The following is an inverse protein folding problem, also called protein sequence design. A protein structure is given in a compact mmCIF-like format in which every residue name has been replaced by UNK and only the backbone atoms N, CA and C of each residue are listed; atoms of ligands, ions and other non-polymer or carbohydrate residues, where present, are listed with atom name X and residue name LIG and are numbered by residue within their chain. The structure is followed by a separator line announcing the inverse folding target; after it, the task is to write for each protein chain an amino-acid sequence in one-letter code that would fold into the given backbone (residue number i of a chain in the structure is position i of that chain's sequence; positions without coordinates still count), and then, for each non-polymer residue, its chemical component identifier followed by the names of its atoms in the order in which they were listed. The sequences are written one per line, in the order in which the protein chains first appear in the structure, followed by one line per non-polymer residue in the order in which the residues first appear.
data_IF_858444006836
#
_entry.id   IF_858444006836
#
_cell.length_a   1.000
_cell.length_b   1.000
_cell.length_c   1.000
_cell.angle_alpha   90.00
_cell.angle_beta   90.00
_cell.angle_gamma   90.00
#
_symmetry.space_group_name_H-M   'P 1'
#
loop_
_entity.id
_entity.type
_entity.pdbx_description
1 polymer ?
#
# COMPACT_ATOMS: atom_id res chain seq x y z
N UNK A 1 28.63 -16.64 25.50
CA UNK A 1 26.98 -15.94 25.74
C UNK A 1 26.57 -14.39 25.15
N UNK A 2 27.61 -13.44 25.35
CA UNK A 2 27.41 -11.86 24.73
C UNK A 2 27.36 -11.77 23.47
N UNK A 3 28.41 -12.62 22.93
CA UNK A 3 28.51 -12.55 21.24
C UNK A 3 27.22 -13.34 20.38
N UNK A 4 26.54 -14.20 21.22
CA UNK A 4 25.54 -15.11 20.62
C UNK A 4 23.99 -13.78 20.78
N UNK A 5 23.99 -13.08 21.81
CA UNK A 5 22.91 -12.34 22.03
C UNK A 5 23.03 -11.07 20.46
N UNK A 6 24.20 -10.60 20.35
CA UNK A 6 24.44 -9.96 19.17
C UNK A 6 24.47 -10.14 18.08
N UNK A 7 24.23 -11.29 17.60
CA UNK A 7 24.16 -12.25 16.61
C UNK A 7 22.47 -12.17 16.55
N UNK A 8 21.72 -12.62 17.99
CA UNK A 8 20.38 -12.08 17.53
C UNK A 8 20.03 -11.27 16.81
N UNK A 9 20.14 -9.90 17.88
CA UNK A 9 19.88 -8.66 17.73
C UNK A 9 20.37 -8.31 15.82
N UNK A 10 20.59 -8.51 15.75
CA UNK A 10 21.41 -7.97 14.26
C UNK A 10 20.40 -8.68 12.68
N UNK A 11 20.04 -9.65 13.29
CA UNK A 11 19.08 -10.88 12.06
C UNK A 11 17.62 -9.79 12.62
N UNK A 12 17.53 -9.78 13.75
CA UNK A 12 15.86 -8.70 14.11
C UNK A 12 16.18 -7.69 13.58
N UNK A 13 17.06 -6.25 13.39
CA UNK A 13 17.15 -5.49 12.31
C UNK A 13 16.88 -5.66 11.08
N UNK A 14 17.36 -7.13 10.54
CA UNK A 14 17.55 -7.30 9.09
C UNK A 14 15.72 -7.45 8.53
N UNK A 15 14.91 -8.12 9.55
CA UNK A 15 13.76 -8.16 9.16
C UNK A 15 12.92 -6.76 9.27
N UNK A 16 13.21 -6.02 10.04
CA UNK A 16 12.55 -4.62 10.19
C UNK A 16 12.66 -4.06 8.74
N UNK A 17 13.86 -3.65 8.42
CA UNK A 17 14.14 -3.30 6.91
C UNK A 17 13.52 -3.79 5.59
N UNK A 18 13.48 -5.05 5.97
CA UNK A 18 13.04 -5.87 5.09
C UNK A 18 11.54 -5.83 4.35
N UNK A 19 10.70 -5.18 5.09
CA UNK A 19 9.33 -5.08 4.59
C UNK A 19 9.36 -3.96 3.97
N UNK A 20 9.84 -2.98 4.60
CA UNK A 20 9.36 -1.77 3.25
C UNK A 20 10.35 -2.01 1.92
N UNK A 21 11.40 -2.66 1.92
CA UNK A 21 11.96 -2.51 0.68
C UNK A 21 11.05 -3.57 -0.48
N UNK A 22 10.39 -4.86 0.47
CA UNK A 22 9.62 -5.71 -0.64
C UNK A 22 8.39 -5.05 -1.03
N UNK A 23 8.25 -3.92 0.13
CA UNK A 23 6.78 -3.36 -0.60
C UNK A 23 7.07 -1.90 -1.45
N UNK A 24 8.26 -1.24 -1.34
CA UNK A 24 9.16 -0.16 -2.57
C UNK A 24 9.01 -1.77 -3.81
N UNK A 25 9.62 -2.22 -3.79
CA UNK A 25 10.32 -3.21 -4.75
C UNK A 25 8.26 -3.98 -5.76
N UNK A 26 7.42 -4.01 -4.77
CA UNK A 26 6.03 -4.23 -5.59
C UNK A 26 5.38 -3.08 -5.79
N UNK A 27 5.60 -1.96 -5.33
CA UNK A 27 5.32 -0.34 -5.90
C UNK A 27 5.77 -0.03 -7.24
N UNK A 28 7.53 -0.36 -7.67
CA UNK A 28 8.20 -0.05 -8.12
C UNK A 28 7.64 -1.08 -9.52
N UNK A 29 7.02 -2.20 -9.26
CA UNK A 29 6.74 -3.61 -10.21
C UNK A 29 5.21 -3.29 -10.67
N UNK A 30 5.09 -2.10 -10.27
CA UNK A 30 3.72 -1.90 -10.64
C UNK A 30 2.56 -2.99 -9.87
N UNK A 31 2.50 -3.54 -9.30
CA UNK A 31 2.21 -4.43 -7.93
C UNK A 31 1.73 -3.59 -7.08
N UNK A 32 0.51 -2.59 -7.36
CA UNK A 32 0.23 -2.02 -6.52
C UNK A 32 -0.83 -2.29 -5.53
N UNK A 33 -1.25 -3.57 -5.43
CA UNK A 33 -2.08 -4.34 -4.78
C UNK A 33 -1.42 -4.92 -3.38
N UNK A 34 -0.29 -5.36 -4.15
CA UNK A 34 0.48 -6.23 -2.86
C UNK A 34 1.58 -5.01 -2.21
N UNK A 35 2.00 -3.81 -3.04
CA UNK A 35 2.40 -2.77 -2.03
C UNK A 35 1.31 -2.23 -1.26
N UNK A 36 0.10 -2.36 -1.38
CA UNK A 36 -0.90 -1.58 -0.53
C UNK A 36 -0.99 -2.30 0.43
N UNK A 37 -1.66 -4.07 0.14
CA UNK A 37 -1.56 -4.97 1.15
C UNK A 37 -0.72 -5.02 2.28
N UNK A 38 0.73 -5.02 1.84
CA UNK A 38 1.83 -4.70 2.76
C UNK A 38 1.79 -3.72 3.77
N UNK A 39 1.62 -2.05 3.39
CA UNK A 39 1.89 -1.35 3.95
C UNK A 39 0.63 -1.15 5.05
N UNK A 40 -0.99 -1.42 4.51
CA UNK A 40 -1.63 -1.86 5.49
C UNK A 40 -1.41 -2.74 6.66
N UNK A 41 -0.86 -4.30 6.35
CA UNK A 41 -0.74 -5.06 7.25
C UNK A 41 0.08 -4.19 8.78
N UNK A 42 1.27 -3.15 8.05
CA UNK A 42 2.25 -3.06 8.95
C UNK A 42 1.73 -2.32 9.66
N UNK A 43 0.85 -0.96 9.02
CA UNK A 43 0.17 0.16 9.64
C UNK A 43 -0.81 -0.40 10.81
N UNK A 44 -1.57 -1.31 10.53
CA UNK A 44 -2.59 -1.70 11.43
C UNK A 44 -1.48 -2.66 12.58
N UNK A 45 -0.46 -3.19 12.67
CA UNK A 45 -0.25 -3.71 13.75
C UNK A 45 0.15 -2.31 14.65
N UNK A 46 0.96 -1.06 13.84
CA UNK A 46 1.16 0.35 15.16
C UNK A 46 1.71 1.29 13.68
N UNK A 47 0.57 1.71 13.56
CA UNK A 47 0.66 2.74 12.71
C UNK A 47 1.07 4.33 13.00
N UNK A 48 1.73 4.26 14.17
CA UNK A 48 2.71 5.28 15.24
C UNK A 48 3.75 5.22 15.39
N UNK A 49 4.32 3.58 15.05
CA UNK A 49 6.15 3.27 15.09
C UNK A 49 6.63 4.60 13.86
N UNK A 50 7.49 4.85 14.33
CA UNK A 50 8.66 5.71 13.72
C UNK A 50 8.91 4.70 12.41
N UNK A 51 9.71 3.85 12.64
CA UNK A 51 9.79 2.89 11.57
C UNK A 51 8.54 2.42 10.56
N UNK A 52 7.22 2.90 10.66
CA UNK A 52 6.37 2.36 9.62
C UNK A 52 5.59 3.74 9.20
N UNK A 53 5.97 5.19 9.54
CA UNK A 53 6.14 6.08 8.46
C UNK A 53 6.37 6.20 6.97
N UNK A 54 7.46 5.53 6.67
CA UNK A 54 7.57 4.99 4.91
C UNK A 54 6.39 4.46 4.61
N UNK A 55 5.80 2.82 5.03
CA UNK A 55 4.62 2.38 4.97
C UNK A 55 3.61 3.36 4.56
N UNK A 56 3.47 4.81 4.97
CA UNK A 56 2.48 5.69 4.97
C UNK A 56 2.61 6.52 3.56
N UNK A 57 3.46 6.38 3.45
CA UNK A 57 4.25 7.28 2.05
C UNK A 57 3.97 5.96 0.81
N UNK A 58 4.07 4.90 1.01
CA UNK A 58 4.01 3.50 0.00
C UNK A 58 2.72 3.60 -0.31
N UNK A 59 1.42 3.91 0.71
CA UNK A 59 0.13 3.27 1.09
C UNK A 59 -0.26 4.53 0.05
N UNK A 60 0.16 5.84 0.37
CA UNK A 60 -0.11 6.90 -0.36
C UNK A 60 -0.14 6.82 -1.98
N UNK A 61 1.00 6.43 -2.42
CA UNK A 61 1.84 6.72 -3.70
C UNK A 61 0.96 5.54 -4.32
N UNK A 62 0.96 4.14 -3.39
CA UNK A 62 0.19 2.93 -4.34
C UNK A 62 -1.15 2.91 -4.53
N UNK A 63 -1.28 3.44 -3.24
CA UNK A 63 -3.05 3.85 -3.92
C UNK A 63 -3.74 5.05 -4.91
N UNK A 64 -2.41 6.06 -4.89
CA UNK A 64 -3.00 6.88 -5.66
C UNK A 64 -2.25 6.50 -7.32
N UNK A 65 -1.51 5.41 -7.95
CA UNK A 65 -1.18 5.15 -9.09
C UNK A 65 -2.11 4.12 -9.55
N UNK A 66 -2.35 3.18 -8.08
CA UNK A 66 -3.67 1.93 -8.48
C UNK A 66 -4.84 2.81 -9.20
N UNK A 67 -5.29 4.33 -8.27
CA UNK A 67 -6.65 4.62 -8.61
C UNK A 67 -6.33 5.16 -10.05
N UNK A 68 -5.37 5.74 -10.21
CA UNK A 68 -5.01 6.73 -11.59
C UNK A 68 -4.76 5.58 -12.73
N UNK A 69 -4.54 4.33 -12.73
CA UNK A 69 -4.32 2.96 -13.02
C UNK A 69 -6.09 2.67 -13.54
N UNK A 70 -6.62 2.45 -12.72
CA UNK A 70 -8.02 2.08 -12.65
C UNK A 70 -9.47 2.73 -13.03
N UNK A 71 -8.64 4.19 -13.32
CA UNK A 71 -9.76 5.41 -13.55
C UNK A 71 -9.38 5.85 -15.24
N UNK A 72 -8.30 4.99 -15.76
CA UNK A 72 -8.01 5.80 -17.29
C UNK A 72 -8.40 4.21 -17.48
N UNK A 73 -8.48 3.04 -16.99
CA UNK A 73 -9.29 1.95 -17.81
C UNK A 73 -11.23 2.22 -17.98
N UNK A 74 -11.57 2.53 -16.49
CA UNK A 74 -12.70 2.82 -16.92
C UNK A 74 -13.13 3.54 -18.33
N UNK A 75 -12.44 4.97 -18.32
CA UNK A 75 -12.37 5.81 -19.08
C UNK A 75 -11.88 5.45 -20.54
N UNK A 76 -11.43 4.60 -20.96
CA UNK A 76 -11.55 3.43 -22.28
C UNK A 76 -12.41 2.79 -21.89
N UNK A 77 -13.00 1.96 -21.27
CA UNK A 77 -14.38 1.44 -21.23
C UNK A 77 -15.42 1.89 -21.73
N UNK A 78 -15.54 3.23 -21.23
CA UNK A 78 -17.07 3.46 -21.23
C UNK A 78 -16.27 4.39 -23.03
N UNK A 79 -15.63 5.12 -22.99
CA UNK A 79 -15.30 5.44 -24.30
C UNK A 79 -15.81 4.03 -25.77
N UNK A 80 -15.79 3.01 -25.55
CA UNK A 80 -15.81 1.99 -26.58
C UNK A 80 -17.37 1.89 -26.14
N UNK A 81 -18.32 2.65 -25.18
CA UNK A 81 -19.49 2.46 -25.20
C UNK A 81 -20.52 1.14 -25.65
N UNK A 82 -19.97 -0.15 -25.32
CA UNK A 82 -20.63 -1.16 -25.20
C UNK A 82 -21.31 -1.39 -24.02
N UNK A 83 -22.48 -1.95 -23.89
CA UNK A 83 -23.00 -2.54 -22.75
C UNK A 83 -22.27 -3.39 -21.93
N UNK A 84 -21.55 -3.86 -22.79
CA UNK A 84 -20.86 -5.62 -21.70
C UNK A 84 -20.07 -4.93 -20.77
N UNK A 85 -19.28 -3.80 -21.19
CA UNK A 85 -18.37 -3.11 -20.16
C UNK A 85 -19.00 -2.96 -18.94
N UNK A 86 -20.34 -2.98 -18.93
CA UNK A 86 -20.91 -2.04 -17.70
C UNK A 86 -20.26 -3.15 -16.05
N UNK A 87 -20.39 -4.27 -16.26
CA UNK A 87 -19.75 -4.97 -15.60
C UNK A 87 -18.50 -5.07 -14.91
N UNK A 88 -17.97 -4.74 -16.13
CA UNK A 88 -16.21 -4.61 -15.43
C UNK A 88 -15.86 -3.46 -14.63
N UNK A 89 -16.69 -2.03 -15.49
CA UNK A 89 -16.35 -0.84 -14.66
C UNK A 89 -16.58 -0.58 -13.33
N UNK A 90 -17.65 -1.46 -12.89
CA UNK A 90 -18.69 -1.87 -11.78
C UNK A 90 -17.13 -2.60 -10.89
N UNK A 91 -17.08 -3.82 -11.48
CA UNK A 91 -15.90 -4.60 -10.58
C UNK A 91 -14.94 -3.27 -10.81
N UNK A 92 -14.04 -2.82 -11.22
CA UNK A 92 -13.32 -2.07 -11.02
C UNK A 92 -13.35 -0.42 -10.03
N UNK A 93 -14.49 -0.02 -9.81
CA UNK A 93 -14.92 1.15 -9.12
C UNK A 93 -14.64 0.09 -7.74
N UNK A 94 -16.12 -1.25 -7.72
CA UNK A 94 -15.77 -1.67 -6.37
C UNK A 94 -14.56 -2.06 -5.87
N UNK A 95 -13.60 -2.54 -6.66
CA UNK A 95 -12.42 -2.28 -6.36
C UNK A 95 -11.19 -1.50 -5.76
N UNK A 96 -11.43 0.14 -6.06
CA UNK A 96 -11.25 1.36 -5.72
C UNK A 96 -11.87 1.51 -4.04
N UNK A 97 -13.26 1.20 -4.32
CA UNK A 97 -14.28 1.47 -3.02
C UNK A 97 -13.43 0.51 -1.91
N UNK A 98 -13.13 -1.28 -2.19
CA UNK A 98 -12.65 -1.94 -1.11
C UNK A 98 -11.43 -1.41 -0.53
N UNK A 99 -10.77 -1.05 -1.52
CA UNK A 99 -9.06 -0.90 -1.08
C UNK A 99 -9.64 0.88 -0.01
N UNK A 100 -10.11 1.61 -0.41
CA UNK A 100 -10.53 2.69 0.56
C UNK A 100 -11.10 2.30 2.09
N UNK A 101 -11.87 1.09 1.94
CA UNK A 101 -12.51 1.23 3.33
C UNK A 101 -11.69 0.26 4.01
N UNK A 102 -10.93 -0.26 3.54
CA UNK A 102 -9.70 -1.23 4.36
C UNK A 102 -8.24 -0.07 5.14
N UNK A 103 -8.18 0.77 4.05
CA UNK A 103 -7.39 2.04 5.09
C UNK A 103 -8.20 3.43 5.90
N UNK A 104 -9.70 3.30 5.66
CA UNK A 104 -10.31 4.19 6.53
C UNK A 104 -10.28 3.81 8.21
N UNK A 105 -10.12 2.24 8.96
CA UNK A 105 -9.74 2.65 10.17
C UNK A 105 -8.11 2.65 10.35
N UNK A 106 -7.57 3.27 9.37
CA UNK A 106 -6.39 3.09 9.80
C UNK A 106 -5.84 4.68 9.87
N UNK A 107 -7.13 5.72 9.91
CA UNK A 107 -6.69 7.14 9.67
C UNK A 107 -7.20 7.68 10.99
N UNK A 108 -6.49 8.83 11.73
CA UNK A 108 -5.31 9.51 10.64
C UNK A 108 -4.43 9.00 10.57
N UNK A 109 -3.60 8.74 9.41
CA UNK A 109 -2.34 8.65 9.36
C UNK A 109 -1.48 9.45 9.14
N UNK A 110 -0.51 10.24 9.87
CA UNK A 110 0.07 11.31 9.92
C UNK A 110 1.11 11.35 9.29
N UNK A 111 2.08 12.14 8.66
CA UNK A 111 3.52 12.14 8.17
C UNK A 111 3.85 13.02 8.76
N UNK A 112 5.23 12.77 9.98
CA UNK A 112 5.46 13.12 10.52
C UNK A 112 7.09 14.77 10.14
N UNK A 113 7.63 13.96 8.59
CA UNK A 113 8.28 14.87 8.48
C UNK A 113 7.66 15.87 7.04
N UNK A 114 6.60 15.50 7.08
CA UNK A 114 5.89 16.66 6.41
C UNK A 114 5.21 17.65 7.22
N UNK A 115 4.63 16.99 8.11
CA UNK A 115 3.47 17.50 9.08
C UNK A 115 1.88 17.33 8.86
N UNK A 116 1.74 16.79 8.13
CA UNK A 116 0.31 16.05 7.38
C UNK A 116 0.22 14.77 7.89
#
# INVERSE_FOLDING_TARGET
MKKSVLFGIAIMALVACGGVKKTQEALNSGNYHNAMNRAIQNLAENKSKKGHQEYILLLEEAFRKNADRELRQIELLQKDGNPANYETIYKRLMGLSQVQERIRPLMPLYIQEEGR
#
